data_IF_703371712164
#
_entry.id   IF_703371712164
#
_cell.length_a   1.000
_cell.length_b   1.000
_cell.length_c   1.000
_cell.angle_alpha   90.00
_cell.angle_beta   90.00
_cell.angle_gamma   90.00
#
_symmetry.space_group_name_H-M   'P 1'
#
loop_
_entity.id
_entity.type
_entity.pdbx_description
1 polymer ?
#
# COMPACT_ATOMS: atom_id res chain seq x y z
N UNK A 1 22.76 -22.86 -3.36
CA UNK A 1 23.67 -21.70 -4.71
C UNK A 1 24.87 -21.08 -4.11
N UNK A 2 25.36 -21.43 -5.49
CA UNK A 2 26.55 -20.53 -5.74
C UNK A 2 26.70 -18.97 -5.83
N UNK A 3 27.17 -18.58 -4.53
CA UNK A 3 27.15 -17.32 -4.20
C UNK A 3 28.49 -16.55 -5.34
N UNK A 4 28.25 -15.66 -6.08
CA UNK A 4 29.19 -14.90 -6.94
C UNK A 4 29.77 -13.74 -6.48
N UNK A 5 30.70 -12.89 -6.51
CA UNK A 5 30.94 -11.63 -5.83
C UNK A 5 30.53 -10.82 -6.07
N UNK A 6 29.81 -10.74 -7.34
CA UNK A 6 28.31 -10.26 -7.86
C UNK A 6 27.39 -10.02 -6.98
N UNK A 7 27.26 -11.23 -6.49
CA UNK A 7 25.56 -11.41 -6.36
C UNK A 7 26.17 -10.86 -4.01
N UNK A 8 27.11 -10.73 -4.24
CA UNK A 8 27.59 -10.07 -2.85
C UNK A 8 27.83 -9.00 -2.27
N UNK A 9 28.24 -7.97 -3.93
CA UNK A 9 27.85 -6.90 -4.01
C UNK A 9 26.78 -6.17 -4.15
N UNK A 10 25.25 -6.86 -4.82
CA UNK A 10 24.53 -6.77 -4.85
C UNK A 10 23.59 -7.12 -3.20
N UNK A 11 24.07 -7.92 -2.82
CA UNK A 11 23.32 -7.83 -1.37
C UNK A 11 23.93 -6.84 -0.26
N UNK A 12 25.14 -6.20 -0.15
CA UNK A 12 25.83 -5.32 0.43
C UNK A 12 25.05 -3.60 0.12
N UNK A 13 24.50 -3.55 -1.26
CA UNK A 13 23.69 -2.66 -1.90
C UNK A 13 22.04 -2.41 -1.70
N UNK A 14 21.80 -3.95 -1.44
CA UNK A 14 20.51 -4.31 -0.69
C UNK A 14 20.65 -3.65 0.65
N UNK A 15 21.19 -4.43 1.82
CA UNK A 15 21.53 -4.03 3.12
C UNK A 15 21.69 -2.41 3.11
N UNK A 16 22.63 -1.71 2.56
CA UNK A 16 22.92 -0.31 2.73
C UNK A 16 22.13 0.90 2.45
N UNK A 17 21.45 0.53 0.98
CA UNK A 17 19.98 0.93 0.66
C UNK A 17 18.92 1.18 1.84
N UNK A 18 18.43 -0.54 2.78
CA UNK A 18 17.60 -0.65 3.43
C UNK A 18 17.86 0.08 4.47
N UNK A 19 19.18 0.16 5.18
CA UNK A 19 19.46 1.03 6.45
C UNK A 19 19.56 2.05 6.38
N UNK A 20 19.62 2.74 4.70
CA UNK A 20 19.48 4.05 4.57
C UNK A 20 17.59 4.57 4.72
N UNK A 21 16.87 3.58 4.53
CA UNK A 21 15.41 3.65 4.10
C UNK A 21 15.09 3.68 5.16
N UNK A 22 15.55 2.46 6.10
CA UNK A 22 14.86 2.56 7.35
C UNK A 22 15.13 3.56 8.76
N UNK A 23 16.42 4.29 8.08
CA UNK A 23 16.62 5.27 8.99
C UNK A 23 17.27 4.55 10.30
N UNK A 24 17.88 3.50 10.39
CA UNK A 24 18.37 2.91 11.90
C UNK A 24 19.91 3.30 11.64
N UNK A 25 20.17 3.87 12.96
CA UNK A 25 21.64 3.40 13.16
C UNK A 25 21.95 2.49 14.26
N UNK A 26 23.32 2.39 14.67
CA UNK A 26 23.89 1.26 15.40
C UNK A 26 23.16 0.07 16.75
N UNK A 27 21.87 1.44 17.01
CA UNK A 27 21.32 0.80 18.55
C UNK A 27 19.54 0.24 17.81
N UNK A 28 19.79 -1.18 17.13
CA UNK A 28 18.45 -1.37 16.42
C UNK A 28 17.48 -1.50 17.60
N UNK A 29 16.44 -0.71 17.57
CA UNK A 29 15.24 -1.00 18.23
C UNK A 29 14.30 -2.42 17.71
N UNK A 30 13.23 -2.86 18.55
CA UNK A 30 12.17 -3.22 17.73
C UNK A 30 11.46 -2.91 16.75
N UNK A 31 11.09 -1.78 16.90
CA UNK A 31 10.55 -0.79 16.03
C UNK A 31 11.10 -0.72 14.26
N UNK A 32 12.23 -0.70 14.29
CA UNK A 32 13.28 -0.12 13.35
C UNK A 32 13.52 -1.78 12.47
N UNK A 33 12.97 -3.04 13.30
CA UNK A 33 12.97 -4.31 12.83
C UNK A 33 11.73 -4.31 11.94
N UNK A 34 10.35 -4.10 12.41
CA UNK A 34 9.53 -3.72 11.54
C UNK A 34 9.51 -3.28 10.64
N UNK A 35 9.76 -2.16 10.48
CA UNK A 35 10.67 -1.01 9.33
C UNK A 35 10.63 -1.95 8.06
N UNK A 36 12.24 -2.48 8.49
CA UNK A 36 13.38 -3.43 8.02
C UNK A 36 12.45 -4.36 7.04
N UNK A 37 11.42 -5.26 7.81
CA UNK A 37 10.97 -6.32 7.31
C UNK A 37 9.68 -5.30 7.00
N UNK A 38 9.16 -4.47 6.54
CA UNK A 38 8.04 -3.76 5.71
C UNK A 38 9.11 -3.89 4.30
N UNK A 39 10.07 -3.38 4.25
CA UNK A 39 11.07 -2.79 3.06
C UNK A 39 11.51 -4.61 2.48
N UNK A 40 11.97 -5.51 3.46
CA UNK A 40 12.00 -6.40 2.54
C UNK A 40 10.84 -7.14 2.11
N UNK A 41 9.70 -7.07 2.91
CA UNK A 41 8.62 -7.56 1.91
C UNK A 41 8.09 -6.94 1.00
N UNK A 42 8.38 -5.67 0.65
CA UNK A 42 8.16 -5.02 -0.78
C UNK A 42 9.77 -5.85 -1.79
N UNK A 43 10.38 -6.00 -1.28
CA UNK A 43 11.82 -6.52 -2.76
C UNK A 43 10.98 -7.90 -2.66
N UNK A 44 10.90 -8.63 -1.68
CA UNK A 44 10.87 -9.69 -2.29
C UNK A 44 9.07 -10.09 -2.62
N UNK A 45 7.79 -9.29 -2.75
CA UNK A 45 6.61 -9.49 -3.43
C UNK A 45 6.99 -8.61 -4.61
N UNK A 46 8.05 -7.73 -4.62
CA UNK A 46 8.34 -7.24 -6.43
C UNK A 46 9.04 -8.54 -7.08
N UNK A 47 10.15 -9.32 -6.62
CA UNK A 47 10.39 -10.65 -6.92
C UNK A 47 9.15 -11.73 -7.44
N UNK A 48 8.03 -11.83 -6.87
CA UNK A 48 6.88 -12.63 -6.86
C UNK A 48 6.28 -12.30 -8.56
N UNK A 49 6.42 -10.58 -8.34
CA UNK A 49 5.71 -10.27 -9.82
C UNK A 49 6.29 -10.43 -11.01
N UNK A 50 7.52 -11.20 -10.84
CA UNK A 50 8.12 -12.03 -12.39
C UNK A 50 7.48 -13.07 -12.99
N UNK A 51 6.51 -13.47 -12.01
CA UNK A 51 6.39 -14.89 -12.43
C UNK A 51 4.81 -14.83 -12.48
N UNK A 52 3.73 -15.79 -13.94
CA UNK A 52 2.71 -15.33 -13.77
C UNK A 52 1.79 -15.08 -12.94
N UNK A 53 2.40 -16.01 -11.80
CA UNK A 53 0.99 -16.46 -10.53
C UNK A 53 2.14 -16.30 -9.55
N UNK A 54 1.72 -14.98 -9.17
CA UNK A 54 3.05 -13.95 -7.71
C UNK A 54 2.17 -14.51 -6.55
N UNK A 55 1.14 -15.11 -6.71
CA UNK A 55 0.35 -15.32 -5.31
C UNK A 55 0.90 -16.76 -4.77
N UNK A 56 1.12 -17.40 -6.18
CA UNK A 56 1.34 -19.08 -5.72
C UNK A 56 3.25 -18.97 -5.60
N UNK A 57 3.70 -17.88 -6.25
CA UNK A 57 5.49 -17.91 -5.64
C UNK A 57 6.26 -17.28 -4.65
N UNK A 58 4.86 -16.79 -4.40
CA UNK A 58 4.69 -16.19 -2.25
C UNK A 58 4.89 -17.15 -1.59
N UNK A 59 3.64 -17.80 -2.06
CA UNK A 59 3.13 -19.20 -0.81
C UNK A 59 4.74 -20.22 -1.20
N UNK A 60 5.12 -20.51 -2.43
CA UNK A 60 6.06 -21.80 -2.10
C UNK A 60 7.25 -20.91 -1.70
N UNK A 61 7.86 -19.88 -2.18
CA UNK A 61 9.04 -18.99 -1.25
C UNK A 61 8.79 -18.96 0.16
N UNK A 62 8.01 -18.65 0.56
CA UNK A 62 7.34 -18.94 2.27
C UNK A 62 7.81 -20.63 2.33
N UNK A 63 7.43 -21.26 2.01
CA UNK A 63 7.74 -22.62 1.69
C UNK A 63 9.07 -23.09 2.25
N UNK A 64 9.62 -22.32 1.04
CA UNK A 64 11.38 -22.42 1.01
C UNK A 64 11.93 -21.52 2.08
N UNK A 65 11.26 -20.52 2.76
CA UNK A 65 12.42 -19.82 3.42
C UNK A 65 11.85 -20.69 5.27
N UNK A 66 10.93 -21.32 5.00
CA UNK A 66 10.69 -21.97 6.51
C UNK A 66 11.51 -23.20 6.41
N UNK A 67 11.80 -24.11 5.38
CA UNK A 67 12.91 -25.21 5.32
C UNK A 67 13.99 -24.29 5.24
N UNK A 68 14.57 -23.43 4.69
CA UNK A 68 16.19 -23.15 4.78
C UNK A 68 16.55 -22.08 5.89
N UNK A 69 15.08 -22.11 7.17
CA UNK A 69 15.55 -21.51 8.06
C UNK A 69 14.79 -22.57 9.32
N UNK A 70 14.60 -23.52 9.20
CA UNK A 70 14.73 -24.70 10.33
C UNK A 70 13.45 -24.39 10.80
N UNK A 71 12.37 -23.79 10.95
CA UNK A 71 11.17 -23.10 11.57
C UNK A 71 9.68 -22.89 11.13
N UNK A 72 8.74 -22.91 11.84
CA UNK A 72 7.67 -22.93 11.12
C UNK A 72 7.34 -21.31 11.30
N UNK A 73 6.13 -20.81 11.15
CA UNK A 73 5.78 -19.37 11.38
C UNK A 73 5.12 -19.55 12.76
N UNK A 74 4.89 -18.84 13.77
CA UNK A 74 4.60 -18.52 15.11
C UNK A 74 2.91 -18.85 14.64
N UNK A 75 2.29 -19.66 15.22
CA UNK A 75 0.52 -19.13 15.64
C UNK A 75 -0.09 -18.44 16.55
N UNK A 76 1.17 -18.02 17.37
CA UNK A 76 0.75 -16.72 18.84
C UNK A 76 0.11 -15.45 17.98
N UNK A 77 -0.76 -15.31 18.12
CA UNK A 77 -1.67 -13.89 18.00
C UNK A 77 -0.62 -13.05 18.09
N UNK A 78 -0.26 -12.28 16.71
CA UNK A 78 0.80 -11.07 17.16
C UNK A 78 -0.42 -9.97 17.23
N UNK A 79 -0.23 -9.20 18.19
CA UNK A 79 -0.66 -7.57 18.64
C UNK A 79 -0.80 -6.76 17.48
N UNK A 80 -1.61 -6.52 16.81
CA UNK A 80 -2.43 -5.27 15.94
C UNK A 80 -1.23 -4.52 15.61
N UNK A 81 -0.79 -3.88 16.91
CA UNK A 81 0.19 -2.40 16.87
C UNK A 81 1.78 -3.26 16.39
N UNK A 82 2.10 -4.56 16.13
CA UNK A 82 2.97 -5.20 15.99
C UNK A 82 3.82 -4.39 14.52
N UNK A 83 2.79 -4.24 13.78
CA UNK A 83 2.50 -4.19 12.52
C UNK A 83 1.95 -2.39 11.70
N UNK A 84 2.43 -1.95 11.06
CA UNK A 84 2.45 -0.75 10.89
C UNK A 84 0.90 -0.68 10.04
N UNK A 85 0.63 0.82 10.65
CA UNK A 85 -0.68 1.14 10.18
C UNK A 85 -0.60 1.27 8.35
N UNK A 86 -1.76 0.29 7.72
CA UNK A 86 -1.35 0.19 6.21
C UNK A 86 -1.09 1.30 5.36
N UNK A 87 -1.25 2.70 5.85
CA UNK A 87 -0.34 3.79 4.68
C UNK A 87 0.98 3.71 4.91
N UNK A 88 1.68 3.63 6.02
CA UNK A 88 2.91 3.25 6.35
C UNK A 88 3.54 2.09 5.91
N UNK A 89 3.08 1.08 5.61
CA UNK A 89 2.87 -0.45 5.15
C UNK A 89 3.24 -0.28 3.94
N UNK A 90 2.24 0.55 2.90
CA UNK A 90 1.84 0.75 1.68
C UNK A 90 3.36 1.71 1.31
N UNK A 91 3.59 2.78 2.06
CA UNK A 91 4.38 3.31 1.88
C UNK A 91 6.05 2.61 1.75
N UNK A 92 5.91 2.18 2.61
CA UNK A 92 7.47 1.12 3.14
C UNK A 92 7.89 0.08 2.40
N UNK A 93 6.89 -1.18 1.74
CA UNK A 93 7.27 -2.00 0.60
C UNK A 93 7.35 -0.97 -0.22
N UNK A 94 6.38 -0.41 -0.86
CA UNK A 94 6.71 0.44 -2.21
C UNK A 94 8.08 1.12 -2.28
N UNK A 95 8.84 1.31 -1.61
CA UNK A 95 10.17 1.66 -1.08
C UNK A 95 10.79 0.47 -1.37
N UNK A 96 11.01 -0.84 -0.89
CA UNK A 96 11.15 -2.13 -1.03
C UNK A 96 11.33 -2.57 -2.94
N UNK A 97 9.75 -2.55 -3.05
CA UNK A 97 9.72 -2.90 -4.48
C UNK A 97 10.31 -1.97 -5.76
N UNK A 98 10.74 -0.51 -5.22
CA UNK A 98 11.15 0.26 -6.29
C UNK A 98 12.76 -0.38 -6.15
N UNK A 99 13.61 -0.39 -4.92
CA UNK A 99 14.84 -1.41 -4.42
C UNK A 99 14.99 -2.12 -5.44
N UNK A 100 13.89 -3.65 -5.41
CA UNK A 100 14.05 -4.45 -6.25
C UNK A 100 14.08 -4.49 -8.01
N UNK A 101 13.33 -3.69 -8.22
CA UNK A 101 13.61 -2.82 -9.63
C UNK A 101 14.39 -2.23 -10.21
N UNK A 102 15.18 -1.70 -9.14
CA UNK A 102 16.89 -1.40 -9.56
C UNK A 102 17.95 -2.39 -9.23
N UNK A 103 17.47 -3.04 -8.39
CA UNK A 103 18.52 -4.24 -8.50
C UNK A 103 18.80 -4.98 -9.27
N UNK A 104 17.61 -5.21 -10.45
CA UNK A 104 16.68 -6.29 -11.04
C UNK A 104 17.60 -5.80 -12.56
N UNK A 105 17.86 -4.77 -12.52
CA UNK A 105 18.41 -3.85 -13.47
C UNK A 105 19.90 -4.29 -13.80
N UNK A 106 20.26 -4.98 -13.04
CA UNK A 106 21.47 -5.16 -13.31
C UNK A 106 21.86 -6.51 -12.45
N UNK A 107 20.83 -7.61 -12.70
CA UNK A 107 21.14 -8.83 -12.50
C UNK A 107 21.02 -9.40 -13.32
N UNK A 108 21.69 -10.20 -13.72
CA UNK A 108 22.46 -10.76 -15.32
C UNK A 108 21.81 -12.08 -15.08
N UNK A 109 20.68 -12.98 -14.09
CA UNK A 109 20.68 -14.15 -13.87
C UNK A 109 18.77 -14.10 -14.31
N UNK A 110 18.25 -15.33 -14.78
CA UNK A 110 16.58 -15.36 -14.55
C UNK A 110 16.09 -15.10 -13.24
N UNK A 111 14.51 -14.93 -13.74
CA UNK A 111 13.86 -14.25 -12.64
C UNK A 111 13.82 -15.23 -11.22
N UNK A 112 13.76 -16.66 -11.97
CA UNK A 112 14.14 -17.79 -10.71
C UNK A 112 15.12 -17.55 -9.91
N UNK A 113 16.18 -17.25 -10.21
CA UNK A 113 17.89 -16.82 -9.76
C UNK A 113 17.70 -15.80 -8.96
N UNK A 114 17.52 -15.14 -9.20
CA UNK A 114 16.65 -13.40 -8.46
C UNK A 114 15.45 -13.82 -7.59
N UNK A 115 14.77 -14.24 -7.81
CA UNK A 115 13.48 -15.08 -6.43
C UNK A 115 14.28 -15.34 -5.47
N UNK A 116 15.71 -16.60 -5.78
CA UNK A 116 16.19 -17.31 -4.53
C UNK A 116 17.35 -16.47 -4.09
N UNK A 117 17.75 -15.41 -4.97
CA UNK A 117 18.58 -14.66 -4.34
C UNK A 117 17.80 -13.49 -2.76
N UNK A 118 16.85 -13.28 -3.46
CA UNK A 118 16.31 -12.26 -2.86
C UNK A 118 15.91 -13.26 -1.20
N UNK A 119 15.42 -14.20 -1.36
CA UNK A 119 14.74 -15.69 -0.75
C UNK A 119 15.70 -15.57 0.52
N UNK A 120 17.34 -15.94 -0.27
CA UNK A 120 18.94 -16.11 0.82
C UNK A 120 18.78 -14.53 1.42
N UNK A 121 18.70 -13.31 1.00
CA UNK A 121 18.33 -11.82 1.73
C UNK A 121 17.87 -12.05 2.94
N UNK A 122 16.54 -12.17 2.67
CA UNK A 122 15.58 -12.49 3.59
C UNK A 122 15.62 -13.18 4.52
N UNK A 123 16.33 -14.54 4.64
CA UNK A 123 16.55 -15.36 5.33
C UNK A 123 17.59 -14.84 6.36
N UNK A 124 19.04 -13.79 5.43
CA UNK A 124 20.30 -13.83 6.22
C UNK A 124 19.45 -12.49 7.18
N UNK A 125 18.69 -11.73 6.93
CA UNK A 125 17.79 -10.65 7.73
C UNK A 125 17.39 -11.30 9.23
N UNK A 126 16.83 -12.16 8.85
CA UNK A 126 15.91 -13.20 9.89
C UNK A 126 16.85 -13.83 10.73
N UNK A 127 17.78 -14.38 10.30
CA UNK A 127 18.75 -15.19 11.05
C UNK A 127 19.71 -14.10 12.02
N UNK A 128 20.39 -13.13 11.27
CA UNK A 128 20.84 -11.88 12.05
C UNK A 128 20.51 -11.42 13.38
N UNK A 129 18.85 -11.29 13.24
CA UNK A 129 18.03 -10.43 14.37
C UNK A 129 17.77 -11.59 15.63
N UNK A 130 18.64 -12.65 15.21
CA UNK A 130 18.19 -13.40 16.16
C UNK A 130 19.65 -13.20 17.77
N UNK A 131 20.72 -12.89 17.38
CA UNK A 131 21.86 -12.38 17.94
C UNK A 131 21.23 -11.04 18.82
N UNK A 132 19.76 -10.39 18.28
CA UNK A 132 19.39 -9.23 18.90
C UNK A 132 18.13 -9.41 19.98
N UNK A 133 18.24 -10.95 20.18
CA UNK A 133 17.32 -11.86 20.83
C UNK A 133 15.30 -11.35 20.35
N UNK A 134 15.65 -11.91 18.73
CA UNK A 134 14.41 -11.59 18.01
C UNK A 134 14.28 -13.09 17.72
N UNK A 135 13.46 -13.69 17.82
CA UNK A 135 12.68 -15.20 17.66
C UNK A 135 12.49 -14.88 15.66
N UNK A 136 13.03 -16.23 15.17
CA UNK A 136 12.99 -16.06 13.93
C UNK A 136 11.65 -16.43 13.25
N UNK A 137 10.70 -17.46 14.20
CA UNK A 137 9.77 -17.24 14.20
C UNK A 137 8.70 -16.13 14.24
N UNK A 138 8.87 -15.44 15.08
CA UNK A 138 8.04 -14.29 14.94
C UNK A 138 8.67 -13.20 13.90
N UNK A 139 9.73 -12.91 13.46
CA UNK A 139 10.33 -12.56 12.32
C UNK A 139 9.60 -12.67 11.34
N UNK A 140 9.34 -14.23 10.67
CA UNK A 140 9.38 -14.91 9.95
C UNK A 140 7.74 -14.85 10.01
N UNK A 141 6.85 -14.55 10.82
CA UNK A 141 5.34 -14.48 10.46
C UNK A 141 5.45 -13.16 10.25
N UNK A 142 5.82 -11.95 11.03
CA UNK A 142 5.69 -10.34 10.30
C UNK A 142 6.02 -10.51 9.14
N UNK A 143 7.28 -10.55 8.60
CA UNK A 143 7.66 -11.19 7.61
C UNK A 143 6.42 -11.31 6.54
N UNK A 144 6.06 -12.82 6.59
CA UNK A 144 4.71 -13.34 5.77
C UNK A 144 3.48 -12.61 6.14
N UNK A 145 3.33 -11.62 6.94
CA UNK A 145 2.24 -10.94 7.08
C UNK A 145 2.20 -9.57 6.51
N UNK A 146 3.56 -8.96 6.06
CA UNK A 146 3.46 -7.90 5.63
C UNK A 146 4.04 -7.99 3.89
N UNK A 147 4.03 -8.96 3.22
CA UNK A 147 4.69 -10.00 2.12
C UNK A 147 2.86 -9.78 1.32
N UNK A 148 2.49 -10.55 2.37
CA UNK A 148 0.77 -10.85 1.83
C UNK A 148 0.06 -9.41 1.70
N UNK A 149 0.04 -8.21 2.88
CA UNK A 149 -1.21 -7.56 2.90
C UNK A 149 -0.20 -6.46 1.24
N UNK A 150 1.38 -5.94 1.17
CA UNK A 150 2.03 -5.52 -0.27
C UNK A 150 1.45 -6.71 -1.64
N UNK A 151 1.40 -7.61 -1.44
CA UNK A 151 1.21 -8.31 -2.68
C UNK A 151 -0.48 -7.79 -2.80
N UNK A 152 -1.89 -8.28 -1.66
CA UNK A 152 -3.15 -8.01 -1.58
C UNK A 152 -3.12 -6.40 -1.96
N UNK A 153 -2.26 -5.57 -1.88
CA UNK A 153 -2.67 -4.15 -2.47
C UNK A 153 -2.03 -3.47 -3.66
N UNK A 154 -0.92 -4.44 -4.27
CA UNK A 154 -0.56 -4.19 -5.70
C UNK A 154 -1.94 -5.36 -6.76
N UNK A 155 -2.21 -6.05 -6.00
CA UNK A 155 -3.70 -7.10 -6.84
C UNK A 155 -4.50 -6.02 -6.70
N UNK A 156 -4.77 -5.34 -5.61
CA UNK A 156 -5.99 -4.63 -5.42
C UNK A 156 -5.96 -3.56 -6.33
N UNK A 157 -4.50 -3.33 -6.49
CA UNK A 157 -4.19 -1.63 -7.50
C UNK A 157 -4.72 -1.74 -9.03
N UNK A 158 -4.81 -3.18 -9.38
CA UNK A 158 -4.73 -3.90 -10.91
C UNK A 158 -5.97 -4.24 -11.24
N UNK A 159 -6.51 -5.15 -10.16
CA UNK A 159 -7.84 -6.07 -10.22
C UNK A 159 -8.82 -5.45 -10.04
N UNK A 160 -9.06 -4.31 -9.00
CA UNK A 160 -10.04 -3.26 -8.57
C UNK A 160 -10.25 -2.79 -9.76
N UNK A 161 -9.47 -1.98 -10.29
CA UNK A 161 -9.62 -0.42 -11.13
C UNK A 161 -10.77 -1.53 -12.61
N UNK A 162 -9.92 -2.94 -13.21
CA UNK A 162 -10.34 -3.64 -14.18
C UNK A 162 -11.70 -3.94 -13.73
N UNK A 163 -12.35 -4.77 -12.30
CA UNK A 163 -13.28 -4.81 -12.35
C UNK A 163 -14.26 -3.56 -11.87
N UNK A 164 -13.77 -2.40 -11.73
CA UNK A 164 -14.83 -1.56 -11.73
C UNK A 164 -14.93 -0.99 -13.89
N UNK A 165 -13.93 -0.85 -14.41
CA UNK A 165 -13.89 -0.59 -15.92
C UNK A 165 -15.30 -1.68 -16.07
N UNK A 166 -15.34 -3.04 -16.06
CA UNK A 166 -15.75 -4.28 -16.69
C UNK A 166 -17.42 -4.49 -15.89
N UNK A 167 -17.47 -4.14 -14.61
CA UNK A 167 -18.60 -3.70 -13.76
C UNK A 167 -19.43 -2.81 -13.45
N UNK A 168 -18.81 -1.82 -13.78
CA UNK A 168 -19.81 -0.11 -13.37
C UNK A 168 -19.62 0.55 -14.92
N UNK A 169 -18.66 0.90 -15.77
CA UNK A 169 -18.78 0.94 -17.44
C UNK A 169 -18.90 0.28 -17.98
N UNK A 170 -18.76 -1.03 -18.03
CA UNK A 170 -19.18 -1.99 -19.29
C UNK A 170 -20.42 -2.19 -18.91
N UNK A 171 -20.81 -2.46 -18.00
CA UNK A 171 -22.68 -2.98 -17.79
C UNK A 171 -23.34 -2.27 -16.39
N UNK A 172 -22.80 -0.84 -16.57
CA UNK A 172 -23.99 0.12 -16.07
C UNK A 172 -23.35 1.32 -16.28
N UNK A 173 -24.30 2.43 -16.21
CA UNK A 173 -23.93 3.63 -16.41
C UNK A 173 -22.87 4.61 -16.18
N UNK A 174 -21.74 3.91 -15.83
CA UNK A 174 -20.94 5.06 -14.96
C UNK A 174 -20.11 5.48 -16.12
N UNK A 175 -19.44 6.64 -15.82
CA UNK A 175 -19.00 7.22 -16.73
C UNK A 175 -17.30 6.86 -15.74
N UNK A 176 -16.03 7.20 -16.78
CA UNK A 176 -15.07 6.95 -16.42
C UNK A 176 -14.75 8.13 -15.15
N UNK A 177 -15.06 9.18 -14.97
CA UNK A 177 -14.97 10.10 -14.06
C UNK A 177 -15.61 9.73 -13.18
N UNK A 178 -16.90 8.84 -12.87
CA UNK A 178 -17.57 8.08 -11.65
C UNK A 178 -16.98 7.01 -11.43
N UNK A 179 -16.05 6.69 -12.05
CA UNK A 179 -15.03 5.33 -11.70
C UNK A 179 -14.53 6.09 -10.55
N UNK A 180 -13.40 7.01 -10.97
CA UNK A 180 -12.17 7.73 -10.04
C UNK A 180 -13.13 8.27 -9.39
N UNK A 181 -14.05 8.93 -9.23
CA UNK A 181 -15.23 9.31 -7.91
C UNK A 181 -15.43 8.24 -7.32
N UNK A 182 -15.93 7.33 -7.21
CA UNK A 182 -16.19 6.11 -6.69
C UNK A 182 -15.68 5.49 -5.71
N UNK A 183 -14.50 5.10 -6.48
CA UNK A 183 -13.48 4.43 -5.85
C UNK A 183 -12.25 5.64 -4.97
N UNK A 184 -12.53 6.60 -5.16
CA UNK A 184 -11.97 7.99 -4.21
C UNK A 184 -12.66 8.16 -2.95
N UNK A 185 -14.04 8.06 -2.97
CA UNK A 185 -15.05 8.47 -2.54
C UNK A 185 -14.81 7.04 -1.50
N UNK A 186 -15.25 6.25 -2.18
CA UNK A 186 -15.20 4.58 -1.22
C UNK A 186 -14.19 4.65 -0.09
N UNK A 187 -12.77 5.11 -0.67
CA UNK A 187 -11.85 5.26 0.38
C UNK A 187 -11.64 6.19 1.68
N UNK A 188 -12.38 7.47 0.97
CA UNK A 188 -12.28 8.55 2.32
C UNK A 188 -13.32 7.90 3.06
N UNK A 189 -14.47 7.14 2.36
CA UNK A 189 -15.47 6.18 2.99
C UNK A 189 -15.05 4.95 4.61
N UNK A 190 -14.46 4.32 3.85
CA UNK A 190 -13.89 3.31 4.93
C UNK A 190 -12.40 4.07 5.68
N UNK A 191 -12.38 4.66 4.96
CA UNK A 191 -11.20 5.50 6.11
C UNK A 191 -11.76 5.99 7.69
N UNK A 192 -12.98 6.93 7.39
CA UNK A 192 -13.79 7.75 7.68
C UNK A 192 -14.31 6.92 8.87
N UNK A 193 -15.25 5.52 8.54
CA UNK A 193 -15.66 4.66 9.36
C UNK A 193 -14.77 3.88 10.65
N UNK A 194 -13.25 3.41 9.80
CA UNK A 194 -12.38 3.00 10.42
C UNK A 194 -12.22 4.23 11.76
N UNK A 195 -11.97 5.26 11.83
CA UNK A 195 -11.76 6.31 12.59
C UNK A 195 -13.16 6.17 13.53
N UNK A 196 -14.18 6.27 12.96
CA UNK A 196 -15.45 6.21 13.80
C UNK A 196 -15.47 5.28 14.66
N UNK A 197 -14.69 4.34 14.41
CA UNK A 197 -15.12 3.21 15.11
C UNK A 197 -14.15 2.74 16.13
N UNK A 198 -12.81 3.21 15.83
CA UNK A 198 -12.16 3.21 16.84
C UNK A 198 -11.26 4.00 17.51
N UNK A 199 -12.03 5.34 17.61
CA UNK A 199 -11.87 6.86 18.20
C UNK A 199 -10.41 6.72 18.00
N UNK A 200 -9.79 8.29 18.56
CA UNK A 200 -8.56 9.03 18.27
C UNK A 200 -7.23 8.11 18.89
N UNK A 201 -7.66 7.15 20.15
CA UNK A 201 -6.49 6.91 20.51
C UNK A 201 -5.55 5.75 19.40
N UNK A 202 -6.15 5.48 18.65
CA UNK A 202 -6.28 4.35 17.67
C UNK A 202 -4.99 4.71 16.42
N UNK A 203 -5.30 5.72 16.38
CA UNK A 203 -4.56 6.56 15.31
C UNK A 203 -3.97 7.53 15.72
N UNK A 204 -3.08 8.40 16.51
CA UNK A 204 -2.55 9.49 16.88
C UNK A 204 -1.73 10.08 15.37
N UNK A 205 -1.28 9.55 14.75
CA UNK A 205 -0.49 9.86 13.46
C UNK A 205 -1.25 9.82 12.03
N UNK A 206 -2.50 9.23 12.29
CA UNK A 206 -3.42 8.52 11.35
C UNK A 206 -4.19 10.01 10.57
N UNK A 207 -3.58 10.70 9.58
CA UNK A 207 -4.51 11.73 8.74
C UNK A 207 -4.58 11.30 7.74
N UNK A 208 -6.13 11.53 6.94
CA UNK A 208 -6.43 11.33 5.73
C UNK A 208 -5.59 12.20 4.79
N UNK A 209 -4.78 12.95 4.78
CA UNK A 209 -3.56 13.31 3.51
C UNK A 209 -2.76 11.79 3.32
N UNK A 210 -2.48 11.09 4.22
CA UNK A 210 -1.85 9.91 4.12
C UNK A 210 -2.55 9.20 3.06
N UNK A 211 -3.83 8.70 2.94
CA UNK A 211 -4.31 8.03 1.91
C UNK A 211 -4.45 8.97 1.19
N UNK A 212 -4.78 10.33 1.02
CA UNK A 212 -4.66 11.14 -0.35
C UNK A 212 -2.98 10.96 -0.95
N UNK A 213 -2.37 10.73 -0.02
CA UNK A 213 -1.06 10.62 -0.39
C UNK A 213 -0.55 8.93 -1.02
N UNK A 214 -1.06 7.96 -0.75
CA UNK A 214 -1.28 6.06 -1.37
C UNK A 214 -1.90 6.90 -2.90
N UNK A 215 -3.11 7.08 -3.06
CA UNK A 215 -3.73 7.84 -4.06
C UNK A 215 -2.53 8.74 -5.31
N UNK A 216 -2.15 9.72 -4.61
CA UNK A 216 -1.01 10.71 -5.05
C UNK A 216 -0.05 9.85 -6.53
N UNK A 217 0.64 9.55 -5.12
CA UNK A 217 1.79 8.25 -5.33
C UNK A 217 1.63 7.33 -6.35
N UNK A 218 0.08 6.14 -6.67
CA UNK A 218 -0.26 5.40 -7.55
C UNK A 218 -0.19 6.29 -8.53
N UNK A 219 -0.92 6.97 -9.04
CA UNK A 219 -1.16 7.93 -10.20
C UNK A 219 -0.01 8.64 -10.65
N UNK A 220 0.72 9.18 -9.98
CA UNK A 220 2.47 9.66 -10.07
C UNK A 220 3.07 8.82 -10.86
N UNK A 221 3.47 7.25 -10.65
CA UNK A 221 3.57 5.94 -10.96
C UNK A 221 3.39 5.82 -12.13
N UNK A 222 2.03 5.90 -12.19
CA UNK A 222 1.75 5.80 -13.81
C UNK A 222 1.65 7.07 -14.83
N UNK A 223 2.08 7.95 -14.61
CA UNK A 223 2.41 9.09 -15.32
C UNK A 223 1.82 10.14 -15.38
N UNK A 224 0.74 10.41 -14.32
CA UNK A 224 0.09 11.90 -13.77
C UNK A 224 1.04 12.76 -13.28
N UNK A 225 1.19 13.68 -14.05
CA UNK A 225 1.84 14.97 -13.79
C UNK A 225 2.32 15.00 -12.39
N UNK A 226 3.19 15.31 -11.49
CA UNK A 226 2.99 15.43 -10.00
C UNK A 226 2.99 17.29 -9.54
N UNK A 227 3.55 17.97 -10.56
CA UNK A 227 3.19 19.77 -10.33
C UNK A 227 1.98 20.71 -10.27
N UNK A 228 0.94 20.10 -9.92
CA UNK A 228 -0.14 20.68 -9.62
C UNK A 228 -0.71 20.52 -7.83
N UNK A 229 -0.52 21.54 -7.14
CA UNK A 229 -1.21 21.38 -5.64
C UNK A 229 -3.16 20.64 -5.91
N UNK A 230 -2.66 19.30 -5.37
CA UNK A 230 -4.04 18.27 -5.81
C UNK A 230 -4.99 18.54 -4.89
N UNK A 231 -4.75 19.62 -4.15
CA UNK A 231 -6.12 20.45 -3.64
C UNK A 231 -6.65 21.51 -3.96
N UNK A 232 -5.82 21.90 -4.93
CA UNK A 232 -6.68 22.63 -6.01
C UNK A 232 -8.34 22.71 -6.23
N UNK A 233 -9.34 23.68 -5.90
CA UNK A 233 -10.79 23.63 -5.92
C UNK A 233 -11.31 22.77 -5.47
N UNK A 234 -10.63 22.30 -3.94
CA UNK A 234 -11.41 21.80 -2.88
C UNK A 234 -12.44 22.71 -2.57
N UNK A 235 -13.51 22.86 -1.70
CA UNK A 235 -14.23 23.38 -1.23
C UNK A 235 -13.74 24.19 -0.02
N UNK A 236 -14.02 24.94 0.42
CA UNK A 236 -13.87 25.86 1.74
C UNK A 236 -14.52 24.75 3.15
N UNK A 237 -13.94 24.48 4.07
CA UNK A 237 -13.89 24.24 5.71
C UNK A 237 -15.12 24.72 6.17
N UNK A 238 -16.19 25.54 5.56
CA UNK A 238 -17.25 25.93 5.97
C UNK A 238 -18.14 25.83 5.64
N UNK A 239 -18.30 25.27 4.34
CA UNK A 239 -19.32 24.64 3.59
C UNK A 239 -19.55 23.01 4.24
N UNK A 240 -20.94 22.60 3.65
CA UNK A 240 -21.80 21.54 4.64
C UNK A 240 -21.01 20.63 3.55
N UNK A 241 -20.10 19.32 4.10
CA UNK A 241 -19.79 18.31 3.27
C UNK A 241 -21.23 17.18 2.46
N UNK A 242 -20.35 17.28 1.07
CA UNK A 242 -21.17 17.35 0.36
C UNK A 242 -20.70 15.14 -0.89
N UNK A 243 -20.78 14.60 0.28
CA UNK A 243 -20.23 13.00 -0.25
C UNK A 243 -21.09 12.34 -1.94
N UNK A 244 -20.23 11.94 -2.54
CA UNK A 244 -20.85 11.06 -3.88
C UNK A 244 -21.51 9.99 -3.33
N UNK A 245 -22.38 10.26 -2.50
CA UNK A 245 -23.59 9.15 -2.24
C UNK A 245 -23.87 7.32 -2.48
N UNK A 246 -24.57 8.56 -3.55
CA UNK A 246 -25.02 7.28 -4.64
C UNK A 246 -23.65 6.43 -5.42
N UNK A 247 -22.65 6.97 -5.54
CA UNK A 247 -21.23 6.25 -5.96
C UNK A 247 -20.84 5.31 -4.65
N UNK A 248 -20.81 5.49 -3.53
CA UNK A 248 -20.50 4.58 -2.49
C UNK A 248 -21.44 3.75 -2.46
N UNK A 249 -22.79 3.77 -2.55
CA UNK A 249 -23.63 2.72 -2.27
C UNK A 249 -23.52 1.55 -3.46
N UNK A 250 -23.56 2.16 -4.40
CA UNK A 250 -23.62 1.55 -5.58
C UNK A 250 -22.01 0.62 -5.54
N UNK A 251 -20.76 0.72 -5.39
CA UNK A 251 -19.83 0.52 -5.53
C UNK A 251 -19.36 -0.92 -4.05
N UNK A 252 -19.98 -0.19 -2.98
CA UNK A 252 -20.05 -1.02 -1.81
C UNK A 252 -19.94 -2.37 -2.34
N UNK A 253 -21.25 -3.34 -2.86
CA UNK A 253 -20.63 -4.43 -2.62
C UNK A 253 -19.89 -5.15 -3.68
N UNK A 254 -19.54 -4.79 -4.43
CA UNK A 254 -18.42 -4.76 -5.59
C UNK A 254 -16.79 -5.00 -4.54
N UNK A 255 -17.05 -3.83 -3.67
CA UNK A 255 -15.64 -3.82 -3.24
C UNK A 255 -15.58 -4.79 -1.54
N UNK A 256 -17.30 -5.04 -1.18
CA UNK A 256 -17.30 -5.97 -0.34
C UNK A 256 -16.89 -7.07 -0.58
N UNK A 257 -16.90 -7.81 -1.76
CA UNK A 257 -16.82 -9.73 -2.50
C UNK A 257 -15.77 -9.44 -2.43
N UNK A 258 -14.79 -8.07 -3.59
CA UNK A 258 -13.92 -8.17 -4.03
C UNK A 258 -12.71 -8.47 -2.89
N UNK A 259 -12.65 -7.52 -1.72
CA UNK A 259 -11.72 -7.39 -0.39
C UNK A 259 -12.10 -8.78 0.43
N UNK A 260 -13.39 -9.72 0.16
CA UNK A 260 -13.96 -10.64 0.91
C UNK A 260 -12.48 -12.21 0.58
N UNK A 261 -12.56 -12.11 -1.20
CA UNK A 261 -11.75 -12.93 -1.80
C UNK A 261 -10.21 -12.50 -1.62
N UNK A 262 -9.66 -11.50 -0.94
CA UNK A 262 -8.46 -10.88 -0.67
C UNK A 262 -7.68 -10.95 0.39
N UNK A 263 -9.09 -11.53 1.56
CA UNK A 263 -8.96 -11.30 3.27
C UNK A 263 -8.60 -10.13 3.54
N UNK A 264 -8.69 -9.11 2.98
CA UNK A 264 -8.53 -7.60 3.50
C UNK A 264 -9.45 -7.40 4.06
N UNK A 265 -9.81 -7.64 5.37
CA UNK A 265 -11.19 -7.06 6.13
C UNK A 265 -10.90 -6.17 7.01
N UNK A 266 -10.05 -5.38 6.98
CA UNK A 266 -9.36 -3.95 7.41
C UNK A 266 -10.28 -3.21 7.12
N UNK A 267 -10.84 -2.00 7.47
CA UNK A 267 -11.29 -1.04 6.62
C UNK A 267 -10.19 0.22 6.44
N UNK A 268 -9.17 0.22 7.39
CA UNK A 268 -7.88 1.00 6.73
C UNK A 268 -7.37 0.41 5.57
N UNK A 269 -7.01 -0.85 5.52
CA UNK A 269 -6.35 -2.00 4.40
C UNK A 269 -7.23 -1.14 2.93
N UNK A 270 -8.83 -1.92 3.49
CA UNK A 270 -9.43 -1.44 1.95
C UNK A 270 -9.32 -0.24 1.50
N UNK A 271 -9.07 1.29 2.78
CA UNK A 271 -9.13 2.69 1.96
C UNK A 271 -7.41 2.60 1.35
N UNK A 272 -6.93 2.52 1.67
CA UNK A 272 -5.51 1.71 1.00
C UNK A 272 -5.62 1.28 -0.30
N UNK A 273 -6.14 0.43 -0.44
CA UNK A 273 -6.32 -0.56 -1.33
C UNK A 273 -7.47 0.17 -2.38
N UNK A 274 -8.47 0.24 -2.45
CA UNK A 274 -8.99 1.77 -2.63
C UNK A 274 -8.68 3.22 -3.63
N UNK A 275 -7.59 3.48 -2.55
CA UNK A 275 -6.70 4.56 -3.12
C UNK A 275 -5.91 4.49 -3.84
N UNK A 276 -5.33 3.01 -3.85
CA UNK A 276 -4.10 2.49 -4.90
C UNK A 276 -5.02 2.57 -6.35
N UNK A 277 -6.41 1.77 -6.47
CA UNK A 277 -6.96 1.58 -7.22
C UNK A 277 -7.46 3.11 -8.22
N UNK A 278 -7.80 3.75 -6.91
CA UNK A 278 -8.11 5.21 -7.61
C UNK A 278 -7.09 6.15 -8.01
N UNK A 279 -5.75 6.63 -8.15
CA UNK A 279 -4.83 6.36 -8.27
C UNK A 279 -4.00 6.02 -9.68
N UNK A 280 -4.68 4.47 -9.91
CA UNK A 280 -4.44 3.95 -10.97
C UNK A 280 -5.86 3.93 -12.38
N UNK A 281 -6.55 4.21 -11.75
CA UNK A 281 -7.87 4.93 -12.52
C UNK A 281 -7.68 6.35 -13.61
N UNK A 282 -7.32 7.08 -12.01
CA UNK A 282 -7.13 8.65 -12.36
C UNK A 282 -6.20 8.40 -13.85
N UNK A 283 -4.81 7.75 -13.49
CA UNK A 283 -3.78 7.70 -14.76
C UNK A 283 -4.43 6.94 -16.08
N UNK A 284 -5.60 6.10 -15.82
CA UNK A 284 -6.11 5.68 -17.44
C UNK A 284 -7.05 6.76 -17.77
N UNK A 285 -7.14 7.41 -16.84
CA UNK A 285 -8.74 8.65 -17.07
C UNK A 285 -7.74 10.07 -17.51
N UNK A 286 -6.70 10.19 -17.29
CA UNK A 286 -5.94 11.76 -17.33
C UNK A 286 -4.73 11.27 -18.06
N UNK A 287 -4.03 10.17 -18.69
CA UNK A 287 -3.02 10.30 -19.15
C UNK A 287 -3.47 9.53 -20.45
N UNK A 288 -2.25 9.53 -21.64
CA UNK A 288 -2.22 8.87 -22.83
C UNK A 288 -2.34 10.04 -23.54
N UNK A 289 -2.29 10.00 -25.18
CA UNK A 289 -2.48 10.83 -26.43
C UNK A 289 -3.88 11.65 -26.68
N UNK A 290 -4.73 11.05 -25.87
CA UNK A 290 -6.39 11.41 -26.06
C UNK A 290 -6.96 10.79 -24.57
N UNK A 291 -6.18 11.47 -23.69
CA UNK A 291 -6.75 12.00 -22.37
C UNK A 291 -8.78 12.02 -22.17
N UNK A 292 -9.41 11.33 -21.75
CA UNK A 292 -10.65 11.73 -21.62
C UNK A 292 -10.83 12.85 -20.75
N UNK A 293 -10.22 13.00 -19.28
CA UNK A 293 -10.19 13.92 -18.27
C UNK A 293 -8.98 14.85 -18.28
N UNK A 294 -8.45 16.03 -18.71
CA UNK A 294 -7.28 16.35 -17.85
C UNK A 294 -7.10 16.57 -16.45
N UNK A 295 -5.50 15.97 -16.56
CA UNK A 295 -5.33 15.99 -15.38
C UNK A 295 -5.36 17.18 -14.14
N UNK A 296 -5.42 18.22 -14.71
CA UNK A 296 -6.09 19.43 -13.88
C UNK A 296 -7.72 19.53 -13.70
N UNK A 297 -8.36 18.58 -14.12
CA UNK A 297 -9.59 18.41 -13.66
C UNK A 297 -10.10 17.06 -12.75
N UNK A 298 -9.02 15.97 -13.65
CA UNK A 298 -9.26 14.52 -12.58
C UNK A 298 -8.82 14.51 -10.99
N UNK A 299 -7.74 15.30 -11.26
CA UNK A 299 -6.87 15.31 -9.85
C UNK A 299 -7.71 16.18 -8.38
N UNK A 300 -8.09 17.01 -8.66
CA UNK A 300 -9.37 17.84 -7.93
C UNK A 300 -10.64 17.17 -7.62
N UNK A 301 -11.52 16.54 -8.97
CA UNK A 301 -12.73 15.71 -8.75
C UNK A 301 -12.35 14.16 -7.70
N UNK A 302 -11.06 13.76 -8.15
CA UNK A 302 -11.00 12.45 -7.17
C UNK A 302 -10.29 12.80 -6.06
N UNK A 303 -9.90 13.81 -5.39
CA UNK A 303 -9.51 14.59 -4.47
C UNK A 303 -11.03 14.96 -3.31
N UNK A 304 -11.85 15.85 -4.39
CA UNK A 304 -12.93 16.28 -3.36
C UNK A 304 -13.59 15.08 -3.22
N UNK A 305 -14.39 14.20 -3.71
CA UNK A 305 -14.68 12.65 -3.68
C UNK A 305 -14.32 11.88 -2.46
N UNK A 306 -13.09 11.82 -2.41
CA UNK A 306 -12.21 11.56 -1.19
C UNK A 306 -12.36 11.98 -0.03
N UNK A 307 -12.04 13.74 0.60
CA UNK A 307 -12.43 14.21 1.13
C UNK A 307 -13.90 14.42 1.63
N UNK A 308 -14.83 14.65 1.01
CA UNK A 308 -16.46 15.22 1.21
C UNK A 308 -16.79 13.80 1.92
N UNK A 309 -16.43 12.46 1.41
CA UNK A 309 -16.56 11.34 1.96
C UNK A 309 -16.40 11.27 3.35
N UNK A 310 -14.86 11.84 3.96
CA UNK A 310 -14.33 11.46 4.81
C UNK A 310 -15.06 12.51 6.14
N UNK A 311 -15.23 14.18 5.61
CA UNK A 311 -15.69 14.78 6.19
C UNK A 311 -17.57 15.23 6.53
N UNK A 312 -17.91 14.22 5.96
CA UNK A 312 -19.30 13.68 6.03
C UNK A 312 -19.72 12.53 7.29
N UNK A 313 -18.42 11.94 7.37
CA UNK A 313 -18.79 10.51 8.49
C UNK A 313 -18.05 11.67 10.00
N UNK A 314 -17.60 12.68 9.68
CA UNK A 314 -16.54 13.10 10.67
C UNK A 314 -17.57 14.02 11.15
N UNK A 315 -18.11 14.49 10.58
CA UNK A 315 -19.13 15.09 10.88
C UNK A 315 -20.70 14.47 11.74
N UNK A 316 -20.42 13.55 11.63
CA UNK A 316 -21.42 12.50 12.16
C UNK A 316 -21.08 12.18 13.40
N UNK A 317 -19.59 12.14 13.64
CA UNK A 317 -18.78 12.07 15.01
C UNK A 317 -17.95 12.87 15.79
N UNK A 318 -18.93 13.86 15.97
CA UNK A 318 -18.10 15.49 16.17
C UNK A 318 -17.20 14.78 17.29
N UNK A 319 -17.11 14.11 18.22
CA UNK A 319 -16.20 13.85 19.41
C UNK A 319 -15.09 13.83 18.84
N UNK A 320 -14.63 13.02 17.61
CA UNK A 320 -13.49 12.27 16.78
C UNK A 320 -12.67 14.01 15.86
N UNK A 321 -13.35 14.73 15.96
CA UNK A 321 -12.30 15.78 15.19
C UNK A 321 -11.48 16.61 16.43
N UNK A 322 -10.20 16.85 16.52
CA UNK A 322 -9.08 17.30 17.34
C UNK A 322 -9.18 18.55 16.28
N UNK A 323 -9.10 19.40 17.26
CA UNK A 323 -8.93 20.95 16.57
C UNK A 323 -7.68 21.31 16.94
N UNK A 324 -6.69 20.50 15.88
CA UNK A 324 -5.37 20.51 15.23
C UNK A 324 -5.40 20.12 13.71
N UNK A 325 -6.33 20.58 13.07
CA UNK A 325 -5.97 21.13 11.56
C UNK A 325 -4.64 22.41 11.19
N UNK A 326 -3.88 22.35 11.88
CA UNK A 326 -2.63 22.88 11.70
C UNK A 326 -1.98 23.44 10.25
N UNK A 327 -2.73 24.11 9.93
CA UNK A 327 -1.34 24.94 8.82
C UNK A 327 0.02 24.14 8.75
N UNK A 328 0.51 24.21 7.69
CA UNK A 328 1.81 23.31 7.52
C UNK A 328 2.06 22.10 7.05
N UNK A 329 1.48 21.64 6.32
CA UNK A 329 2.70 20.61 5.51
C UNK A 329 2.52 21.02 3.83
N UNK A 330 3.73 21.76 3.50
CA UNK A 330 3.97 21.91 2.11
C UNK A 330 4.90 20.67 1.88
N UNK A 331 4.09 20.48 0.54
CA UNK A 331 4.58 19.49 -0.07
C UNK A 331 4.98 20.45 -1.48
#
# INVERSE_FOLDING_TARGET
MHITQAKTKLASYIHDHIGKLSGVDDNMRTHDIVEVLEIVAGVYVESCFLFEKPDLAMSEGFEKLSITLGIAPTDAIIPYQSMSHPQKLDARTEQGRALARSVLEDFAECEFAFSEFILWVVANYLIDWEDNNIPREDGFRLFMDAATRCMAFEISAQELCDLVIEKRIGTSDWSLADAVCGLSAYAGYKYGITQANHGKEFYQDSHIDMIVYVMTQEAVRMGVPAGSNWRLGLVANDSPADPPTELIESITPLCRDFFSALNLMNGAEQSVACAKAAGRMLAVVACGDTAELPHAIAKPLAMAALMESYRALMALHPGLISSQASTHVDF
#
